data_IF_991748118085
#
_entry.id   IF_991748118085
#
_cell.length_a   1.000
_cell.length_b   1.000
_cell.length_c   1.000
_cell.angle_alpha   90.00
_cell.angle_beta   90.00
_cell.angle_gamma   90.00
#
_symmetry.space_group_name_H-M   'P 1'
#
loop_
_entity.id
_entity.type
_entity.pdbx_description
1 polymer ?
#
# COMPACT_ATOMS: atom_id res chain seq x y z
N UNK A 1 48.80 -10.24 -37.28
CA UNK A 1 48.54 -9.97 -35.72
C UNK A 1 48.24 -8.60 -35.56
N UNK A 2 47.14 -8.23 -34.50
CA UNK A 2 45.76 -8.97 -33.97
C UNK A 2 44.50 -7.65 -34.44
N UNK A 3 43.36 -8.86 -34.61
CA UNK A 3 42.11 -9.48 -33.88
C UNK A 3 41.03 -8.43 -32.75
N UNK A 4 40.28 -8.33 -33.50
CA UNK A 4 38.98 -8.30 -32.72
C UNK A 4 38.38 -7.10 -32.01
N UNK A 5 37.57 -6.76 -32.38
CA UNK A 5 35.98 -5.80 -32.39
C UNK A 5 35.37 -6.37 -31.13
N UNK A 6 34.65 -5.33 -30.28
CA UNK A 6 33.50 -5.86 -29.02
C UNK A 6 33.59 -6.01 -27.82
N UNK A 7 33.55 -4.87 -27.24
CA UNK A 7 32.38 -4.75 -25.68
C UNK A 7 32.00 -3.70 -26.04
N UNK A 8 30.93 -3.41 -26.84
CA UNK A 8 29.63 -3.06 -26.04
C UNK A 8 29.14 -3.95 -25.03
N UNK A 9 29.63 -3.63 -23.86
CA UNK A 9 29.00 -4.01 -22.37
C UNK A 9 27.74 -3.35 -22.28
N UNK A 10 26.46 -4.07 -22.30
CA UNK A 10 24.76 -3.61 -21.95
C UNK A 10 25.07 -3.01 -20.29
N UNK A 11 25.15 -1.78 -20.14
CA UNK A 11 24.62 -1.45 -18.60
C UNK A 11 22.77 -1.47 -18.82
N UNK A 12 22.73 -2.52 -18.08
CA UNK A 12 21.00 -2.67 -18.14
C UNK A 12 20.69 -1.95 -16.86
N UNK A 13 20.25 -0.88 -17.08
CA UNK A 13 19.57 0.32 -16.30
C UNK A 13 18.59 -0.65 -15.52
N UNK A 14 18.46 -1.22 -14.15
CA UNK A 14 17.83 -1.92 -13.53
C UNK A 14 16.70 -1.00 -13.09
N UNK A 15 15.24 -0.51 -13.27
CA UNK A 15 14.34 0.20 -13.30
C UNK A 15 13.18 0.31 -12.29
N UNK A 16 13.22 0.62 -10.79
CA UNK A 16 12.29 -0.04 -9.96
C UNK A 16 11.53 0.97 -9.84
N UNK A 17 10.45 0.92 -10.14
CA UNK A 17 9.08 1.92 -9.76
C UNK A 17 7.63 0.98 -9.03
N UNK A 18 7.52 0.86 -7.84
CA UNK A 18 6.85 0.02 -7.17
C UNK A 18 5.20 0.36 -6.65
N UNK A 19 3.81 -0.35 -7.22
CA UNK A 19 2.75 -0.49 -7.20
C UNK A 19 2.62 -0.97 -5.86
N UNK A 20 2.11 -0.70 -4.68
CA UNK A 20 1.58 -1.30 -3.52
C UNK A 20 0.09 -1.45 -3.29
N UNK A 21 -0.10 -3.00 -3.97
CA UNK A 21 -1.38 -3.38 -3.62
C UNK A 21 -1.01 -4.37 -2.70
N UNK A 22 -2.43 -4.27 -1.30
CA UNK A 22 -2.39 -5.14 0.12
C UNK A 22 -2.72 -5.95 -0.66
N UNK A 23 -2.24 -7.42 -0.47
CA UNK A 23 -2.45 -8.60 -0.65
C UNK A 23 -1.82 -9.60 0.06
N UNK A 24 -3.14 -10.09 0.98
CA UNK A 24 -2.40 -11.49 2.23
C UNK A 24 -3.54 -12.11 1.74
N UNK A 25 -2.88 -13.65 1.27
CA UNK A 25 -3.31 -15.09 1.28
C UNK A 25 -2.91 -16.15 0.27
N UNK A 26 -2.68 -16.80 0.52
CA UNK A 26 -2.83 -18.15 -0.08
C UNK A 26 -3.76 -18.62 -0.64
N UNK A 27 -3.46 -18.27 -1.97
CA UNK A 27 -4.66 -19.21 -3.15
C UNK A 27 -6.46 -19.31 -2.59
N UNK A 28 -7.22 -18.14 -3.25
CA UNK A 28 -8.29 -18.25 -4.16
C UNK A 28 -7.93 -18.22 -5.23
N UNK A 29 -8.74 -18.69 -6.69
CA UNK A 29 -8.40 -17.82 -7.64
C UNK A 29 -9.01 -16.33 -7.77
N UNK A 30 -7.86 -15.67 -7.77
CA UNK A 30 -7.18 -14.11 -8.03
C UNK A 30 -7.08 -15.08 -9.82
N UNK A 31 -8.03 -14.50 -10.60
CA UNK A 31 -7.47 -14.31 -11.91
C UNK A 31 -6.43 -13.60 -11.27
N UNK A 32 -4.55 -13.86 -11.61
CA UNK A 32 -4.12 -13.61 -11.58
C UNK A 32 -4.28 -12.09 -13.07
N UNK A 33 -4.14 -10.69 -12.45
CA UNK A 33 -3.91 -9.80 -13.30
C UNK A 33 -2.95 -9.68 -13.24
N UNK A 34 -1.82 -10.81 -13.40
CA UNK A 34 -1.37 -10.89 -14.86
C UNK A 34 -1.37 -9.77 -15.80
N UNK A 35 -1.82 -8.46 -15.70
CA UNK A 35 -2.38 -7.48 -17.15
C UNK A 35 -0.36 -8.09 -17.27
N UNK A 36 -0.50 -8.96 -18.43
CA UNK A 36 0.91 -9.24 -19.56
C UNK A 36 0.47 -7.96 -19.84
N UNK A 37 1.46 -6.66 -19.79
CA UNK A 37 1.37 -5.69 -21.04
C UNK A 37 0.68 -4.58 -20.42
N UNK A 38 -0.37 -4.29 -19.38
CA UNK A 38 -0.45 -2.84 -18.78
C UNK A 38 0.49 -1.97 -19.06
N UNK A 39 0.53 -1.23 -20.23
CA UNK A 39 0.76 0.25 -19.71
C UNK A 39 0.54 0.80 -18.81
N UNK A 40 1.37 1.15 -17.75
CA UNK A 40 0.51 1.93 -16.80
C UNK A 40 1.28 3.41 -16.73
N UNK A 41 0.37 4.45 -16.35
CA UNK A 41 0.97 5.95 -16.62
C UNK A 41 1.62 6.49 -16.30
N UNK A 42 2.66 6.47 -15.79
CA UNK A 42 3.88 7.06 -15.36
C UNK A 42 4.06 8.43 -15.00
N UNK A 43 4.00 9.54 -14.89
CA UNK A 43 4.08 11.17 -14.62
C UNK A 43 4.56 11.52 -13.64
N UNK A 44 5.12 12.25 -13.83
CA UNK A 44 6.09 13.31 -12.75
C UNK A 44 5.12 14.66 -12.38
N UNK A 45 5.07 14.97 -11.40
CA UNK A 45 5.00 16.20 -11.22
C UNK A 45 5.95 17.07 -10.52
N UNK A 46 5.70 17.47 -9.38
CA UNK A 46 6.58 18.65 -8.91
C UNK A 46 8.15 18.03 -8.53
N UNK A 47 9.03 19.09 -8.61
CA UNK A 47 10.32 18.95 -8.42
C UNK A 47 10.06 19.16 -6.84
N UNK A 48 11.12 18.23 -6.20
CA UNK A 48 11.10 18.68 -4.50
C UNK A 48 12.50 18.64 -3.86
N UNK A 49 13.47 19.88 -4.03
CA UNK A 49 14.76 19.72 -3.57
C UNK A 49 14.68 19.49 -1.88
N UNK A 50 15.70 18.74 -1.54
CA UNK A 50 15.74 18.33 -0.33
C UNK A 50 16.32 19.71 0.78
N UNK A 51 16.15 19.81 1.82
CA UNK A 51 17.02 21.09 2.67
C UNK A 51 18.28 21.30 2.75
N UNK A 52 18.95 22.00 2.51
CA UNK A 52 20.05 22.25 2.29
C UNK A 52 20.81 21.28 3.31
N UNK A 53 20.33 21.05 4.67
CA UNK A 53 21.29 20.48 5.62
C UNK A 53 20.93 18.33 5.48
N UNK A 54 20.26 18.43 4.57
CA UNK A 54 20.48 17.15 3.23
C UNK A 54 21.09 17.16 2.52
N UNK A 55 21.32 17.97 2.14
CA UNK A 55 22.49 18.40 1.03
C UNK A 55 21.71 18.65 -0.38
N UNK A 56 22.77 18.76 -1.35
CA UNK A 56 21.87 19.21 -2.96
C UNK A 56 21.21 18.13 -3.25
N UNK A 57 20.10 17.59 -3.00
CA UNK A 57 19.52 16.80 -3.94
C UNK A 57 18.10 16.93 -3.98
N UNK A 58 17.47 16.62 -4.98
CA UNK A 58 15.72 16.27 -5.45
C UNK A 58 15.46 15.14 -5.98
N UNK A 59 14.15 14.90 -5.38
CA UNK A 59 13.18 13.86 -5.76
C UNK A 59 12.05 14.48 -6.63
N UNK A 60 11.37 13.68 -7.54
CA UNK A 60 10.09 14.38 -8.13
C UNK A 60 8.71 13.51 -7.47
N UNK A 61 7.69 14.04 -7.64
CA UNK A 61 6.46 13.83 -7.18
C UNK A 61 6.01 12.87 -8.11
N UNK A 62 6.08 11.61 -7.71
CA UNK A 62 5.93 10.55 -8.95
C UNK A 62 4.41 10.51 -8.77
N UNK A 63 3.75 9.96 -10.37
CA UNK A 63 2.27 9.34 -10.20
C UNK A 63 2.45 8.04 -11.13
N UNK A 64 1.79 7.00 -10.48
CA UNK A 64 1.16 5.58 -11.47
C UNK A 64 -0.36 5.35 -11.17
N UNK A 65 -0.40 5.75 -12.94
CA UNK A 65 -2.13 6.07 -12.87
C UNK A 65 -3.14 7.21 -12.21
N UNK A 66 -2.31 7.97 -11.97
CA UNK A 66 -2.81 9.18 -11.05
C UNK A 66 -3.10 9.08 -9.62
N UNK A 67 -2.41 8.09 -9.14
CA UNK A 67 -1.78 7.89 -7.70
C UNK A 67 -0.09 8.17 -7.86
N UNK A 68 -0.17 8.84 -6.18
CA UNK A 68 0.54 9.12 -5.60
C UNK A 68 2.06 7.73 -5.75
N UNK A 69 3.40 8.05 -6.01
CA UNK A 69 4.53 7.34 -5.96
C UNK A 69 5.62 7.54 -5.41
N UNK A 70 6.24 6.85 -4.85
CA UNK A 70 7.44 6.94 -4.18
C UNK A 70 8.84 6.24 -5.08
N UNK A 71 9.59 6.88 -5.38
CA UNK A 71 10.83 6.33 -5.37
C UNK A 71 11.59 5.66 -3.77
N UNK A 72 11.77 4.04 -4.86
CA UNK A 72 12.43 3.57 -3.19
C UNK A 72 14.19 3.23 -2.49
N UNK A 73 14.74 4.06 -4.10
CA UNK A 73 16.04 4.14 -3.66
C UNK A 73 16.29 5.61 -4.00
N UNK A 74 16.37 6.13 -2.80
CA UNK A 74 16.39 7.85 -3.00
C UNK A 74 17.86 8.69 -3.34
N UNK A 75 18.97 7.70 -3.12
CA UNK A 75 20.00 7.58 -3.86
C UNK A 75 20.27 7.50 -5.53
N UNK A 76 19.78 6.95 -6.21
CA UNK A 76 19.17 6.47 -7.90
C UNK A 76 18.54 7.68 -8.21
N UNK A 77 18.77 7.99 -9.74
CA UNK A 77 18.10 8.81 -10.20
C UNK A 77 16.65 8.54 -10.77
N UNK A 78 15.59 9.31 -10.77
CA UNK A 78 14.44 9.22 -10.74
C UNK A 78 14.26 8.99 -12.27
N UNK A 79 13.44 7.46 -12.12
CA UNK A 79 12.74 7.29 -13.66
C UNK A 79 12.07 8.43 -14.37
N UNK A 80 12.81 8.16 -15.90
CA UNK A 80 12.08 8.90 -17.10
C UNK A 80 10.93 8.25 -17.15
N UNK A 81 9.76 9.93 -16.90
CA UNK A 81 8.44 9.57 -17.40
C UNK A 81 8.18 8.96 -18.42
N UNK A 82 6.68 8.30 -19.10
CA UNK A 82 6.38 7.37 -19.50
C UNK A 82 6.92 5.97 -19.75
N UNK A 83 7.71 6.13 -18.83
CA UNK A 83 8.30 4.10 -18.74
C UNK A 83 7.62 3.31 -18.49
N UNK A 84 7.11 1.93 -19.23
CA UNK A 84 7.03 0.68 -17.94
C UNK A 84 7.89 0.58 -16.98
N UNK A 85 6.73 0.21 -15.88
CA UNK A 85 7.27 -0.57 -14.42
C UNK A 85 6.95 -1.55 -14.70
N UNK A 86 8.25 -2.35 -14.45
CA UNK A 86 7.70 -4.13 -14.15
C UNK A 86 8.40 -4.72 -12.76
N UNK A 87 7.83 -4.37 -11.58
CA UNK A 87 8.18 -5.08 -10.84
C UNK A 87 7.24 -5.16 -9.72
N UNK A 88 6.98 -6.04 -8.67
CA UNK A 88 6.31 -6.27 -7.57
C UNK A 88 6.89 -6.39 -6.37
N UNK A 89 7.21 -5.49 -5.48
CA UNK A 89 7.99 -6.42 -4.26
C UNK A 89 6.59 -7.14 -3.16
N UNK A 90 6.73 -8.26 -3.21
CA UNK A 90 6.26 -9.30 -2.12
C UNK A 90 6.57 -9.16 -0.63
N UNK A 91 6.10 -8.96 0.39
CA UNK A 91 7.21 -9.17 1.79
C UNK A 91 7.62 -8.24 2.22
N UNK A 92 7.89 -6.98 2.17
CA UNK A 92 8.20 -5.80 3.13
C UNK A 92 7.08 -5.38 3.70
N UNK A 93 7.16 -5.81 5.00
CA UNK A 93 6.04 -5.20 6.21
C UNK A 93 5.82 -3.76 5.96
N UNK A 94 7.79 -3.25 6.79
CA UNK A 94 7.59 -2.06 7.06
C UNK A 94 7.91 -0.97 5.99
N UNK A 95 7.75 -1.75 4.38
CA UNK A 95 7.63 -0.48 3.44
C UNK A 95 5.93 -0.65 2.95
N UNK A 96 5.05 -1.76 3.52
CA UNK A 96 3.78 -1.47 3.38
C UNK A 96 3.22 -0.19 4.69
N UNK A 97 3.91 -0.38 5.45
CA UNK A 97 3.83 0.32 6.72
C UNK A 97 3.96 1.65 6.63
N UNK A 98 5.10 1.99 5.35
CA UNK A 98 5.41 3.29 5.26
C UNK A 98 4.03 3.63 4.28
N UNK A 99 4.22 3.25 2.97
CA UNK A 99 3.25 3.20 2.03
C UNK A 99 1.67 3.26 2.68
N UNK A 100 0.98 2.65 3.67
CA UNK A 100 -0.26 2.82 3.68
C UNK A 100 -0.31 3.69 4.47
N UNK A 101 0.61 4.19 5.89
CA UNK A 101 0.20 5.40 6.62
C UNK A 101 1.20 6.78 6.69
N UNK A 102 2.04 6.84 5.35
CA UNK A 102 2.48 7.75 5.36
C UNK A 102 1.64 8.71 4.00
N UNK A 103 2.22 10.00 3.57
CA UNK A 103 1.72 10.78 3.09
C UNK A 103 0.98 10.65 1.93
N UNK A 104 -0.29 11.00 1.57
CA UNK A 104 -1.47 10.39 0.60
C UNK A 104 -1.79 8.73 0.75
N UNK A 105 -1.34 8.22 1.72
CA UNK A 105 -1.61 6.88 2.25
C UNK A 105 -3.04 6.64 2.67
N UNK A 106 -3.53 5.65 2.69
CA UNK A 106 -5.13 5.23 3.09
C UNK A 106 -5.22 6.09 4.51
N UNK A 107 -4.74 5.68 5.37
CA UNK A 107 -4.38 6.01 6.37
C UNK A 107 -2.94 6.92 7.16
N UNK A 108 -2.93 7.52 6.19
CA UNK A 108 -2.02 9.25 6.77
C UNK A 108 -1.85 9.13 7.78
N UNK A 109 -0.51 9.54 8.90
CA UNK A 109 -0.60 9.96 9.71
C UNK A 109 -0.20 11.67 9.87
N UNK A 110 0.02 11.94 8.60
CA UNK A 110 -0.15 13.28 8.27
C UNK A 110 -1.49 14.23 8.16
N UNK A 111 -2.28 12.93 8.19
CA UNK A 111 -3.78 13.89 7.76
C UNK A 111 -4.56 14.96 8.69
N UNK A 112 -4.72 16.26 8.44
CA UNK A 112 -4.73 16.91 9.67
C UNK A 112 -3.87 18.07 10.17
N UNK A 113 -2.36 17.49 9.40
CA UNK A 113 -1.36 18.01 9.81
C UNK A 113 -1.26 19.50 9.13
N UNK A 114 -1.21 20.43 9.40
CA UNK A 114 -1.50 22.40 8.82
C UNK A 114 0.14 22.76 9.35
N UNK A 115 0.93 22.33 10.08
CA UNK A 115 2.09 22.89 9.93
C UNK A 115 3.43 22.32 8.69
N UNK A 116 3.30 21.51 8.99
CA UNK A 116 4.22 20.52 8.08
C UNK A 116 3.87 20.88 6.14
N UNK A 117 4.86 21.21 5.42
CA UNK A 117 4.42 21.06 3.98
C UNK A 117 3.95 19.81 2.95
N UNK A 118 3.28 19.72 2.04
CA UNK A 118 2.78 18.89 1.40
C UNK A 118 4.46 17.77 0.98
N UNK A 119 4.79 19.15 0.40
CA UNK A 119 6.61 18.78 0.46
C UNK A 119 7.28 18.16 1.44
N UNK A 120 7.14 18.42 2.26
CA UNK A 120 8.30 17.70 3.50
C UNK A 120 7.34 16.43 3.98
N UNK A 121 6.05 16.28 4.08
CA UNK A 121 5.35 15.29 4.17
C UNK A 121 5.50 13.99 3.09
N UNK A 122 5.57 14.14 1.77
CA UNK A 122 5.72 13.92 0.84
C UNK A 122 7.45 13.60 0.80
N UNK A 123 8.86 13.97 1.36
CA UNK A 123 9.88 13.73 1.14
C UNK A 123 9.82 12.60 2.51
N UNK A 124 9.65 13.01 3.59
CA UNK A 124 9.33 12.34 4.75
C UNK A 124 9.37 10.80 4.51
N UNK A 125 7.91 11.07 3.62
CA UNK A 125 7.64 9.33 3.22
C UNK A 125 8.39 8.68 2.07
N UNK A 126 8.91 9.55 1.32
CA UNK A 126 9.82 9.12 0.44
C UNK A 126 10.75 8.45 1.20
N UNK A 127 11.95 9.51 1.84
CA UNK A 127 12.90 8.65 2.78
C UNK A 127 12.57 7.41 3.05
N UNK A 128 11.48 7.46 3.90
CA UNK A 128 11.35 6.23 5.06
C UNK A 128 10.50 5.10 3.92
N UNK A 129 10.36 5.54 2.85
CA UNK A 129 9.92 4.26 2.30
C UNK A 129 11.62 3.42 0.81
N UNK A 130 12.38 4.54 1.02
CA UNK A 130 13.63 4.15 0.57
C UNK A 130 14.10 3.72 1.71
N UNK A 131 14.74 3.82 2.77
CA UNK A 131 15.21 3.47 3.50
C UNK A 131 14.81 1.98 3.87
N UNK A 132 13.15 1.64 3.97
CA UNK A 132 12.20 0.60 3.96
C UNK A 132 12.62 -0.94 3.30
N UNK A 133 12.73 -0.42 2.07
CA UNK A 133 13.20 -1.15 0.68
C UNK A 133 14.70 -1.20 1.00
N UNK A 134 15.64 -0.17 0.91
CA UNK A 134 16.85 -0.77 0.55
C UNK A 134 18.13 -0.70 1.42
N UNK A 135 17.32 0.16 2.80
CA UNK A 135 18.44 0.29 3.88
C UNK A 135 18.86 1.74 3.48
N UNK A 136 18.50 2.46 2.94
CA UNK A 136 19.22 3.79 2.43
C UNK A 136 18.47 4.79 2.81
N UNK A 137 19.12 5.52 3.84
CA UNK A 137 18.49 6.84 4.08
C UNK A 137 19.14 7.94 3.42
N UNK A 138 18.84 8.24 2.32
CA UNK A 138 19.44 8.65 1.28
C UNK A 138 21.06 9.55 1.67
N UNK A 139 21.88 9.02 0.71
CA UNK A 139 23.30 9.51 0.90
C UNK A 139 23.74 8.93 1.89
N UNK A 140 23.81 8.39 2.50
CA UNK A 140 24.54 6.83 3.54
C UNK A 140 24.34 7.80 4.83
N UNK A 141 23.12 8.88 5.37
CA UNK A 141 22.82 9.38 6.69
C UNK A 141 22.56 8.62 7.66
N UNK A 142 22.66 8.36 8.94
CA UNK A 142 21.73 7.83 9.76
C UNK A 142 20.83 8.34 10.27
N UNK A 143 20.21 7.23 11.35
CA UNK A 143 18.76 7.66 11.77
C UNK A 143 19.15 8.85 13.36
N UNK A 144 20.38 8.48 13.67
CA UNK A 144 21.32 9.26 14.73
C UNK A 144 21.78 10.61 14.16
N UNK A 145 21.55 10.86 13.09
CA UNK A 145 22.21 12.17 12.12
C UNK A 145 20.75 12.81 12.57
N UNK A 146 20.05 12.37 11.84
CA UNK A 146 18.39 12.95 11.77
C UNK A 146 17.78 13.39 12.94
N UNK A 147 17.62 12.61 13.95
CA UNK A 147 17.38 12.65 15.32
C UNK A 147 18.41 13.99 15.98
N UNK A 148 19.66 13.85 15.78
CA UNK A 148 20.40 14.74 16.32
C UNK A 148 19.91 16.38 15.65
N UNK A 149 19.72 16.30 14.62
CA UNK A 149 18.79 17.70 13.62
C UNK A 149 17.41 18.45 14.37
N UNK A 150 17.14 17.39 14.60
CA UNK A 150 15.46 17.69 15.50
C UNK A 150 14.49 17.49 14.40
N UNK A 151 14.73 17.40 13.34
CA UNK A 151 13.68 16.98 11.83
C UNK A 151 12.62 16.15 12.44
N UNK A 152 12.61 15.34 13.51
CA UNK A 152 11.55 14.33 13.80
C UNK A 152 11.16 13.37 12.44
N UNK A 153 12.15 13.19 11.68
CA UNK A 153 11.93 12.13 10.62
C UNK A 153 11.86 10.57 11.26
N UNK A 154 13.15 10.74 12.45
CA UNK A 154 13.00 9.26 13.03
C UNK A 154 11.99 8.87 13.61
N UNK A 155 11.39 10.17 14.80
CA UNK A 155 9.72 9.95 15.50
C UNK A 155 8.99 9.46 14.81
N UNK A 156 8.44 10.14 13.25
CA UNK A 156 7.55 9.62 12.52
C UNK A 156 7.73 7.96 11.85
N UNK A 157 9.10 7.79 11.85
CA UNK A 157 9.09 6.05 11.47
C UNK A 157 8.99 5.35 12.48
N UNK A 158 9.20 5.69 13.81
CA UNK A 158 9.11 4.86 14.98
C UNK A 158 7.50 4.92 14.83
N UNK A 159 6.86 6.02 15.15
CA UNK A 159 5.35 5.93 14.93
C UNK A 159 4.90 4.82 13.89
N UNK A 160 4.80 5.18 12.48
CA UNK A 160 4.61 4.38 11.86
C UNK A 160 5.14 2.67 11.72
N UNK A 161 6.16 2.77 12.10
CA UNK A 161 6.49 1.31 12.51
C UNK A 161 5.64 0.29 13.33
N UNK A 162 5.18 0.98 14.50
CA UNK A 162 4.30 0.79 15.58
C UNK A 162 3.07 0.52 15.27
N UNK A 163 2.62 1.07 14.40
CA UNK A 163 1.18 0.48 14.13
C UNK A 163 0.84 -0.89 13.38
N UNK A 164 -0.02 -1.06 13.23
CA UNK A 164 -0.58 -2.59 12.73
C UNK A 164 -0.19 -2.63 11.50
N UNK A 165 0.67 -4.33 10.95
CA UNK A 165 0.65 -4.20 9.60
C UNK A 165 -0.99 -4.09 8.74
N UNK A 166 -0.63 -3.15 7.58
CA UNK A 166 -2.24 -3.26 6.88
C UNK A 166 -2.41 -4.60 6.37
N UNK A 167 -4.09 -4.87 6.69
CA UNK A 167 -4.62 -5.98 5.74
C UNK A 167 -5.69 -6.02 6.02
N UNK A 168 -5.77 -6.77 4.43
CA UNK A 168 -7.09 -6.95 3.56
C UNK A 168 -8.23 -7.60 3.93
N UNK A 169 -8.46 -7.95 5.16
CA UNK A 169 -9.16 -9.01 5.84
C UNK A 169 -10.60 -8.80 5.60
N UNK A 170 -11.46 -10.01 5.04
CA UNK A 170 -12.49 -10.30 4.83
C UNK A 170 -12.93 -11.62 4.89
N UNK A 171 -13.15 -11.76 5.99
CA UNK A 171 -13.75 -13.41 6.19
C UNK A 171 -15.19 -13.48 6.88
N UNK A 172 -15.78 -14.34 6.74
CA UNK A 172 -16.78 -14.92 7.32
C UNK A 172 -16.94 -15.54 8.29
N UNK A 173 -16.68 -15.97 9.70
CA UNK A 173 -16.36 -16.47 10.97
C UNK A 173 -14.46 -17.05 10.71
N UNK A 174 -14.31 -16.03 10.42
CA UNK A 174 -12.36 -15.94 9.94
C UNK A 174 -12.39 -17.39 8.89
N UNK A 175 -13.28 -17.50 7.97
CA UNK A 175 -12.91 -18.41 6.57
C UNK A 175 -12.85 -17.05 5.32
N UNK A 176 -12.41 -17.38 4.30
CA UNK A 176 -12.68 -17.13 2.96
C UNK A 176 -13.48 -17.55 2.07
N UNK A 177 -14.22 -19.17 2.66
CA UNK A 177 -14.78 -19.95 1.71
C UNK A 177 -15.86 -20.38 2.91
N UNK A 178 -16.70 -19.82 3.40
CA UNK A 178 -17.89 -20.09 4.23
C UNK A 178 -18.68 -20.87 3.67
N UNK A 179 -19.58 -21.85 3.63
CA UNK A 179 -20.08 -22.59 3.63
C UNK A 179 -21.18 -22.72 4.94
N UNK A 180 -22.52 -22.22 5.08
CA UNK A 180 -23.72 -23.00 6.47
C UNK A 180 -24.64 -23.46 6.01
N UNK A 181 -25.55 -24.01 7.07
CA UNK A 181 -26.45 -24.68 6.83
C UNK A 181 -27.64 -24.31 7.67
N UNK A 182 -29.09 -24.12 6.77
CA UNK A 182 -29.77 -23.84 7.37
C UNK A 182 -30.67 -24.42 8.30
N UNK A 183 -31.26 -24.34 9.36
CA UNK A 183 -31.68 -24.89 10.69
C UNK A 183 -33.13 -24.59 11.22
N UNK A 184 -34.21 -25.22 11.43
CA UNK A 184 -35.09 -24.99 12.51
C UNK A 184 -34.81 -24.22 13.70
N UNK A 185 -34.93 -23.31 14.26
CA UNK A 185 -35.31 -22.57 15.73
C UNK A 185 -36.76 -23.15 16.07
N UNK A 186 -36.82 -24.07 16.66
CA UNK A 186 -38.20 -24.43 17.67
C UNK A 186 -38.76 -23.08 18.49
N UNK A 187 -37.51 -22.28 19.07
CA UNK A 187 -38.15 -21.47 20.22
C UNK A 187 -38.31 -20.24 19.38
N UNK A 188 -38.02 -19.65 18.05
CA UNK A 188 -38.39 -18.20 17.52
C UNK A 188 -39.10 -19.43 16.49
N UNK A 189 -39.60 -20.08 16.10
CA UNK A 189 -40.30 -21.02 15.19
C UNK A 189 -39.99 -20.53 13.79
N UNK A 190 -38.59 -20.76 13.50
CA UNK A 190 -38.23 -19.81 11.70
C UNK A 190 -37.05 -21.06 11.72
N UNK A 191 -36.90 -21.35 10.08
CA UNK A 191 -35.79 -21.66 9.59
C UNK A 191 -34.50 -20.38 9.31
N UNK A 192 -33.52 -20.59 9.86
CA UNK A 192 -32.54 -19.83 10.32
C UNK A 192 -31.01 -20.23 10.10
N UNK A 193 -29.84 -19.50 9.71
CA UNK A 193 -28.31 -19.86 9.97
C UNK A 193 -27.78 -19.84 11.35
N UNK A 194 -26.77 -20.25 11.85
CA UNK A 194 -26.17 -19.66 12.90
C UNK A 194 -25.71 -18.25 13.21
N UNK A 195 -25.40 -17.55 13.75
CA UNK A 195 -25.09 -16.07 13.26
C UNK A 195 -23.92 -16.18 12.92
N UNK A 196 -23.32 -14.81 11.51
CA UNK A 196 -22.14 -15.09 11.27
C UNK A 196 -21.96 -14.09 11.32
N UNK A 197 -20.55 -13.66 11.35
CA UNK A 197 -19.35 -12.70 11.92
C UNK A 197 -18.47 -12.07 10.28
N UNK A 198 -19.05 -11.16 9.84
CA UNK A 198 -17.96 -10.20 9.24
C UNK A 198 -16.68 -9.97 9.77
N UNK A 199 -15.87 -10.14 9.31
CA UNK A 199 -14.27 -9.83 9.76
C UNK A 199 -14.18 -8.80 8.87
N UNK A 200 -13.96 -7.59 9.27
CA UNK A 200 -13.50 -6.86 7.86
C UNK A 200 -13.40 -5.17 8.63
N UNK A 201 -12.99 -4.05 7.63
CA UNK A 201 -12.64 -2.91 8.61
C UNK A 201 -14.11 -2.24 8.23
N UNK A 202 -13.76 -1.50 8.75
CA UNK A 202 -15.57 -0.54 9.73
C UNK A 202 -16.04 0.28 7.97
N UNK A 203 -14.93 0.54 6.97
CA UNK A 203 -15.47 0.96 6.33
C UNK A 203 -16.06 0.26 5.14
N UNK A 204 -15.47 -0.78 5.28
CA UNK A 204 -15.82 -2.13 3.69
C UNK A 204 -17.89 -2.13 3.67
N UNK A 205 -17.76 -2.08 2.54
CA UNK A 205 -19.14 -2.59 2.12
C UNK A 205 -18.97 -4.09 1.56
N UNK A 206 -19.82 -4.50 2.14
CA UNK A 206 -20.03 -5.87 0.83
C UNK A 206 -21.50 -6.02 0.38
N UNK A 207 -22.09 -6.74 -0.86
CA UNK A 207 -23.36 -7.16 -1.14
C UNK A 207 -23.64 -8.48 -1.09
N UNK A 208 -24.84 -8.57 -0.27
CA UNK A 208 -24.94 -10.00 0.02
C UNK A 208 -26.17 -10.50 -1.15
N UNK A 209 -26.73 -11.09 -2.46
CA UNK A 209 -27.52 -11.16 -2.87
C UNK A 209 -28.76 -12.29 -2.16
N UNK A 210 -29.84 -12.22 -1.63
CA UNK A 210 -30.78 -12.85 -1.02
C UNK A 210 -31.18 -13.16 -2.09
N UNK A 211 -32.16 -14.78 -1.80
CA UNK A 211 -33.18 -15.18 -2.70
C UNK A 211 -34.47 -14.63 -2.31
N UNK A 212 -35.58 -15.38 -2.66
CA UNK A 212 -36.96 -14.21 -2.94
C UNK A 212 -37.73 -14.77 -1.38
N UNK A 213 -38.35 -13.82 -0.57
CA UNK A 213 -38.78 -14.46 0.72
C UNK A 213 -37.26 -14.50 1.78
N UNK A 214 -35.90 -14.49 1.68
CA UNK A 214 -35.29 -14.61 2.36
C UNK A 214 -34.97 -13.53 3.30
N UNK A 215 -34.48 -13.04 4.74
CA UNK A 215 -34.52 -11.87 5.57
C UNK A 215 -32.82 -11.97 5.83
N UNK A 216 -32.02 -10.87 5.76
CA UNK A 216 -30.86 -10.82 5.85
C UNK A 216 -31.03 -10.32 7.45
N UNK A 217 -30.78 -10.43 8.54
CA UNK A 217 -30.70 -10.13 10.41
C UNK A 217 -29.25 -9.33 10.29
N UNK A 218 -29.06 -7.92 10.84
CA UNK A 218 -27.99 -7.70 11.12
C UNK A 218 -27.98 -7.34 12.46
N UNK A 219 -27.63 -7.80 13.06
CA UNK A 219 -27.78 -8.15 14.62
C UNK A 219 -27.05 -7.21 15.19
N UNK A 220 -25.96 -6.21 14.73
CA UNK A 220 -24.69 -5.67 15.40
C UNK A 220 -25.39 -4.00 14.80
N UNK A 221 -26.33 -3.78 13.71
CA UNK A 221 -27.17 -2.63 13.44
C UNK A 221 -28.36 -2.71 14.24
N UNK A 222 -28.90 -3.98 13.99
CA UNK A 222 -30.27 -3.74 14.69
C UNK A 222 -31.43 -3.63 13.49
N UNK A 223 -31.07 -4.31 12.25
CA UNK A 223 -31.64 -3.70 11.03
C UNK A 223 -32.29 -5.08 10.40
N UNK A 224 -33.09 -5.26 9.42
CA UNK A 224 -33.91 -6.38 8.60
C UNK A 224 -33.88 -6.08 7.38
N UNK A 225 -33.30 -6.77 6.57
CA UNK A 225 -33.95 -6.40 5.43
C UNK A 225 -34.51 -8.03 4.40
N UNK A 226 -35.41 -7.79 3.75
CA UNK A 226 -36.26 -8.92 3.15
C UNK A 226 -36.28 -9.03 1.84
N UNK A 227 -35.76 -9.75 0.91
CA UNK A 227 -35.83 -9.69 -0.95
C UNK A 227 -37.15 -10.59 -0.92
N UNK A 228 -37.84 -9.48 -2.01
CA UNK A 228 -39.14 -9.52 -2.45
C UNK A 228 -39.85 -8.20 -3.25
#
# INVERSE_FOLDING_TARGET
MRKVIKKFSKFFTVFALLLSIISSSLITNVNAVSQAGNTVDFTWGEEIYYPEWLGDWSTKMCYIDGNLAYCLEASKDTPPANTNASYVISNNEALLKVLYYGYGGPEDVFRGDTVTSDKEKYLYTHIMASYAYSGDLFGGNTWEYLESIGVGLKARWDQIQSLPTPTNTLTFNSSNDLTVSAYYDSNEKIQRTENITLNTKSDASITLPLQDNVTLHNITKGTSTTSG
#
